data_IF_990554629108
#
_entry.id   IF_990554629108
#
_cell.length_a   1.000
_cell.length_b   1.000
_cell.length_c   1.000
_cell.angle_alpha   90.00
_cell.angle_beta   90.00
_cell.angle_gamma   90.00
#
_symmetry.space_group_name_H-M   'P 1'
#
loop_
_entity.id
_entity.type
_entity.pdbx_description
1 polymer ?
#
# COMPACT_ATOMS: atom_id res chain seq x y z
N UNK A 1 -44.69 42.97 47.03
CA UNK A 1 -45.02 44.19 45.64
C UNK A 1 -43.29 43.37 44.81
N UNK A 2 -43.67 42.21 44.48
CA UNK A 2 -43.07 42.08 43.48
C UNK A 2 -43.39 41.74 42.05
N UNK A 3 -42.30 41.86 41.12
CA UNK A 3 -42.85 42.18 39.76
C UNK A 3 -42.33 40.95 38.82
N UNK A 4 -43.00 40.49 37.82
CA UNK A 4 -43.00 40.03 36.87
C UNK A 4 -41.59 39.56 36.23
N UNK A 5 -41.62 38.84 35.36
CA UNK A 5 -42.40 38.07 34.41
C UNK A 5 -42.14 36.62 33.85
N UNK A 6 -43.02 35.74 33.31
CA UNK A 6 -43.75 36.14 31.85
C UNK A 6 -43.35 35.27 31.10
N UNK A 7 -44.29 34.62 30.47
CA UNK A 7 -43.81 33.22 29.62
C UNK A 7 -42.80 32.30 29.12
N UNK A 8 -43.09 30.56 29.65
CA UNK A 8 -42.88 29.86 29.13
C UNK A 8 -43.45 29.36 27.69
N UNK A 9 -43.06 29.03 26.51
CA UNK A 9 -43.26 28.86 25.14
C UNK A 9 -42.87 27.24 25.29
N UNK A 10 -44.16 26.37 25.03
CA UNK A 10 -44.34 25.14 24.66
C UNK A 10 -43.61 25.03 23.15
N UNK A 11 -43.14 23.66 22.66
CA UNK A 11 -42.46 23.40 21.71
C UNK A 11 -42.92 21.19 21.31
N UNK A 12 -43.85 21.41 20.79
CA UNK A 12 -43.92 20.20 20.80
C UNK A 12 -43.48 18.89 20.22
N UNK A 13 -42.63 18.08 20.49
CA UNK A 13 -42.15 17.08 20.45
C UNK A 13 -43.34 16.35 19.12
N UNK A 14 -42.93 15.80 18.45
CA UNK A 14 -43.50 14.78 17.50
C UNK A 14 -42.63 13.87 17.45
N UNK A 15 -43.33 12.63 17.61
CA UNK A 15 -42.80 11.82 17.66
C UNK A 15 -42.88 10.63 16.14
N UNK A 16 -42.16 10.72 15.41
CA UNK A 16 -42.00 9.80 14.08
C UNK A 16 -41.51 8.14 14.89
N UNK A 17 -42.93 7.10 14.95
CA UNK A 17 -42.52 5.90 14.63
C UNK A 17 -42.34 5.34 13.18
N UNK A 18 -40.48 5.00 13.49
CA UNK A 18 -40.24 3.89 12.34
C UNK A 18 -40.45 2.72 12.44
N UNK A 19 -41.65 2.22 11.36
CA UNK A 19 -41.69 0.78 10.87
C UNK A 19 -40.62 -0.05 11.41
N UNK A 20 -40.69 -1.20 11.82
CA UNK A 20 -39.69 -2.43 11.41
C UNK A 20 -39.89 -3.27 10.25
N UNK A 21 -38.97 -3.25 9.60
CA UNK A 21 -38.69 -4.31 8.22
C UNK A 21 -37.88 -5.21 8.19
N UNK A 22 -38.21 -6.10 8.32
CA UNK A 22 -37.78 -7.62 8.07
C UNK A 22 -36.95 -8.29 7.14
N UNK A 23 -35.97 -8.59 8.00
CA UNK A 23 -34.43 -9.14 7.35
C UNK A 23 -35.20 -10.24 6.18
N UNK A 24 -34.63 -10.46 5.27
CA UNK A 24 -34.66 -12.10 4.62
C UNK A 24 -33.80 -12.92 4.79
N UNK A 25 -34.10 -13.79 5.43
CA UNK A 25 -33.45 -15.18 5.91
C UNK A 25 -32.59 -15.73 4.32
N UNK A 26 -31.52 -15.97 4.21
CA UNK A 26 -30.90 -16.52 3.54
C UNK A 26 -30.49 -18.36 3.59
N UNK A 27 -30.60 -19.23 3.36
CA UNK A 27 -30.68 -20.46 3.98
C UNK A 27 -29.38 -20.90 2.89
N UNK A 28 -28.32 -21.70 3.23
CA UNK A 28 -27.30 -22.41 2.71
C UNK A 28 -27.98 -24.31 2.37
N UNK A 29 -28.10 -23.82 0.72
CA UNK A 29 -28.61 -25.28 0.28
C UNK A 29 -26.93 -26.05 0.58
N UNK A 30 -27.09 -27.27 1.28
CA UNK A 30 -25.87 -28.28 1.28
C UNK A 30 -26.18 -29.44 0.24
N UNK A 31 -24.57 -29.55 -0.21
CA UNK A 31 -25.00 -30.87 -1.14
C UNK A 31 -23.64 -31.50 -1.15
N UNK A 32 -23.64 -32.71 -0.14
CA UNK A 32 -22.70 -33.96 -0.21
C UNK A 32 -22.81 -34.46 -1.91
N UNK A 33 -21.30 -34.82 -1.55
CA UNK A 33 -21.61 -36.19 -2.77
C UNK A 33 -20.22 -36.39 -3.11
N UNK A 34 -19.20 -37.39 -2.13
CA UNK A 34 -18.26 -38.09 -2.21
C UNK A 34 -18.43 -39.38 -2.92
N UNK A 35 -17.83 -39.56 -3.99
CA UNK A 35 -17.67 -41.06 -4.65
C UNK A 35 -15.79 -40.98 -4.63
N UNK A 36 -15.07 -41.64 -4.35
CA UNK A 36 -13.88 -42.69 -4.65
C UNK A 36 -14.18 -43.98 -5.00
N UNK A 37 -13.42 -44.02 -6.09
CA UNK A 37 -12.31 -45.09 -6.59
C UNK A 37 -11.90 -45.74 -8.27
N UNK A 38 -10.47 -45.42 -8.48
CA UNK A 38 -9.74 -46.71 -9.11
C UNK A 38 -10.09 -46.89 -10.29
N UNK A 39 -9.24 -46.70 -11.10
CA UNK A 39 -8.39 -47.67 -11.87
C UNK A 39 -7.64 -47.55 -12.92
N UNK A 40 -6.07 -47.96 -13.07
CA UNK A 40 -5.59 -48.09 -14.18
C UNK A 40 -4.71 -47.21 -15.40
N UNK A 41 -3.79 -46.99 -16.12
CA UNK A 41 -2.38 -48.22 -16.52
C UNK A 41 -1.30 -46.67 -16.83
N UNK A 42 -0.30 -47.69 -16.48
CA UNK A 42 0.59 -47.32 -16.92
C UNK A 42 1.26 -47.13 -18.44
N UNK A 43 1.64 -46.29 -18.93
CA UNK A 43 2.63 -45.83 -20.16
C UNK A 43 3.80 -44.84 -19.95
N UNK A 44 4.91 -45.58 -19.98
CA UNK A 44 5.97 -44.97 -20.94
C UNK A 44 5.62 -44.65 -22.37
N UNK A 45 6.79 -44.35 -22.87
CA UNK A 45 7.97 -44.44 -23.72
C UNK A 45 8.94 -43.39 -24.51
N UNK A 46 10.11 -43.43 -23.98
CA UNK A 46 10.91 -42.85 -24.96
C UNK A 46 11.19 -41.66 -25.77
N UNK A 47 12.35 -41.04 -25.46
CA UNK A 47 13.42 -40.00 -25.91
C UNK A 47 13.07 -40.39 -27.64
N UNK A 48 13.23 -39.66 -28.44
CA UNK A 48 13.74 -39.37 -29.67
C UNK A 48 14.41 -37.90 -30.23
N UNK A 49 15.87 -38.43 -30.17
CA UNK A 49 16.39 -36.90 -30.82
C UNK A 49 16.28 -36.75 -32.43
N UNK A 50 16.10 -35.42 -32.31
CA UNK A 50 16.75 -35.12 -33.95
C UNK A 50 17.51 -33.63 -33.89
N UNK A 51 18.50 -33.22 -34.45
CA UNK A 51 18.95 -31.94 -35.03
C UNK A 51 19.14 -31.26 -35.10
N UNK A 52 20.83 -30.40 -34.78
CA UNK A 52 21.53 -29.75 -34.80
C UNK A 52 20.98 -28.83 -36.31
N UNK A 53 20.64 -27.18 -35.40
CA UNK A 53 20.73 -26.02 -36.12
C UNK A 53 21.86 -25.02 -34.63
N UNK A 54 22.87 -25.16 -35.31
CA UNK A 54 24.13 -24.39 -34.36
C UNK A 54 23.26 -22.56 -35.11
N UNK A 55 22.99 -22.09 -34.41
CA UNK A 55 22.78 -20.90 -34.97
C UNK A 55 23.77 -19.99 -33.32
N UNK A 56 24.39 -19.31 -33.91
CA UNK A 56 25.90 -18.87 -33.17
C UNK A 56 24.88 -17.75 -32.22
N UNK A 57 25.10 -18.00 -31.03
CA UNK A 57 24.33 -16.78 -29.70
C UNK A 57 25.00 -15.48 -29.81
N UNK A 58 25.01 -14.18 -30.02
CA UNK A 58 25.65 -12.71 -29.98
C UNK A 58 26.05 -13.15 -28.64
N UNK A 59 27.37 -12.63 -28.48
CA UNK A 59 28.18 -12.85 -26.93
C UNK A 59 27.30 -11.40 -26.77
N UNK A 60 26.32 -11.31 -25.99
CA UNK A 60 26.13 -10.33 -25.32
C UNK A 60 26.51 -10.45 -23.80
N UNK A 61 27.23 -9.75 -23.32
CA UNK A 61 28.01 -9.24 -22.41
C UNK A 61 27.23 -7.63 -21.46
N UNK A 62 26.43 -8.32 -21.40
CA UNK A 62 25.25 -7.36 -20.77
C UNK A 62 25.44 -7.32 -18.92
N UNK A 63 26.35 -6.27 -19.11
CA UNK A 63 26.82 -5.27 -17.59
C UNK A 63 25.80 -5.28 -16.66
N UNK A 64 26.00 -6.76 -16.20
CA UNK A 64 24.91 -6.51 -14.27
C UNK A 64 25.27 -5.04 -13.36
N UNK A 65 26.29 -3.68 -13.87
CA UNK A 65 26.11 -2.48 -13.63
C UNK A 65 25.53 -1.83 -13.89
N UNK A 66 24.75 -2.00 -15.18
CA UNK A 66 23.27 -1.00 -15.56
C UNK A 66 22.43 -0.97 -14.87
N UNK A 67 21.95 -2.60 -14.38
CA UNK A 67 20.80 -2.72 -13.74
C UNK A 67 20.36 -2.19 -12.78
N UNK A 68 21.79 -2.67 -12.09
CA UNK A 68 21.39 -1.80 -10.77
C UNK A 68 21.86 -0.24 -10.27
N UNK A 69 21.84 0.25 -11.27
CA UNK A 69 21.67 1.99 -11.39
C UNK A 69 20.23 2.18 -12.03
N UNK A 70 19.67 1.72 -12.70
CA UNK A 70 18.49 2.12 -13.02
C UNK A 70 17.22 2.13 -11.74
N UNK A 71 17.48 0.73 -11.38
CA UNK A 71 16.58 0.88 -10.23
C UNK A 71 16.63 1.49 -8.88
N UNK A 72 18.27 2.12 -8.52
CA UNK A 72 18.27 3.12 -7.67
C UNK A 72 17.92 4.07 -8.43
N UNK A 73 17.47 4.82 -9.03
CA UNK A 73 17.33 6.04 -9.85
C UNK A 73 15.65 6.23 -10.16
N UNK A 74 14.62 5.11 -9.46
CA UNK A 74 13.57 4.95 -9.60
C UNK A 74 13.10 5.80 -8.42
N UNK A 75 11.96 6.77 -8.80
CA UNK A 75 11.79 7.51 -7.31
C UNK A 75 12.68 9.05 -7.85
N UNK A 76 13.41 9.10 -8.59
CA UNK A 76 13.88 10.54 -8.68
C UNK A 76 13.07 11.06 -9.74
N UNK A 77 13.55 12.54 -9.42
CA UNK A 77 12.79 13.56 -10.55
C UNK A 77 13.08 13.51 -12.10
N UNK A 78 14.42 12.78 -11.99
CA UNK A 78 15.20 12.96 -13.72
C UNK A 78 14.70 11.49 -13.89
N UNK A 79 14.50 10.50 -13.50
CA UNK A 79 14.15 9.22 -13.66
C UNK A 79 12.57 9.28 -14.07
N UNK A 80 11.64 9.91 -13.47
CA UNK A 80 10.45 10.19 -13.22
C UNK A 80 10.11 10.84 -14.93
N UNK A 81 10.91 12.40 -15.11
CA UNK A 81 10.73 12.77 -16.62
C UNK A 81 11.32 12.36 -17.72
N UNK A 82 11.84 11.13 -17.44
CA UNK A 82 12.41 10.36 -19.07
C UNK A 82 11.51 9.73 -19.43
N UNK A 83 10.78 9.16 -18.00
CA UNK A 83 9.25 8.08 -17.99
C UNK A 83 8.19 8.71 -18.66
N UNK A 84 7.97 10.60 -18.19
CA UNK A 84 6.89 10.84 -18.54
C UNK A 84 7.16 10.94 -19.61
N UNK A 85 7.90 11.59 -20.11
CA UNK A 85 8.05 12.28 -21.60
C UNK A 85 7.78 11.50 -22.88
N UNK A 86 7.89 9.98 -22.72
CA UNK A 86 7.79 9.10 -23.67
C UNK A 86 6.30 8.54 -23.33
N UNK A 87 5.85 8.82 -22.04
CA UNK A 87 4.74 7.71 -20.99
C UNK A 87 3.31 8.16 -22.25
N UNK A 88 2.06 7.30 -22.34
CA UNK A 88 0.91 7.60 -22.92
C UNK A 88 0.09 8.26 -21.81
N UNK A 89 0.64 8.02 -20.48
CA UNK A 89 -0.19 8.43 -19.04
C UNK A 89 0.57 9.66 -18.95
N UNK A 90 0.91 10.91 -19.60
CA UNK A 90 0.80 12.32 -19.24
C UNK A 90 -0.11 13.24 -18.75
N UNK A 91 -1.24 12.45 -19.71
CA UNK A 91 -2.65 13.32 -19.26
C UNK A 91 -2.95 12.67 -17.89
N UNK A 92 -3.21 12.18 -17.75
CA UNK A 92 -3.63 11.18 -16.41
C UNK A 92 -2.53 11.45 -15.35
N UNK A 93 -1.12 11.45 -15.51
CA UNK A 93 -0.08 12.24 -14.38
C UNK A 93 -0.77 13.94 -13.86
N UNK A 94 -1.22 14.52 -14.52
CA UNK A 94 -1.38 15.31 -14.56
C UNK A 94 -2.92 15.93 -13.80
N UNK A 95 -4.09 14.74 -14.25
CA UNK A 95 -5.01 15.12 -13.67
C UNK A 95 -5.03 14.45 -12.49
N UNK A 96 -4.46 13.38 -12.28
CA UNK A 96 -3.90 12.76 -10.94
C UNK A 96 -3.70 13.68 -9.61
N UNK A 97 -2.41 14.33 -10.15
CA UNK A 97 -1.80 15.21 -9.24
C UNK A 97 -2.82 16.43 -8.95
N UNK A 98 -3.78 17.25 -9.92
CA UNK A 98 -4.41 18.02 -9.71
C UNK A 98 -5.89 17.37 -9.25
N UNK A 99 -6.18 16.51 -9.15
CA UNK A 99 -7.32 15.77 -8.18
C UNK A 99 -6.26 15.58 -6.71
N UNK A 100 -5.29 15.75 -6.53
CA UNK A 100 -4.43 15.49 -4.95
C UNK A 100 -4.80 16.94 -4.58
N UNK A 101 -4.41 18.09 -5.14
CA UNK A 101 -3.99 19.23 -4.78
C UNK A 101 -5.31 19.43 -4.43
N UNK A 102 -6.52 19.21 -5.30
CA UNK A 102 -7.96 20.14 -5.10
C UNK A 102 -8.13 19.46 -3.55
N UNK A 103 -7.91 18.24 -3.68
CA UNK A 103 -8.15 16.93 -2.02
C UNK A 103 -8.17 17.70 -0.97
N UNK A 104 -6.69 17.86 -1.23
CA UNK A 104 -5.25 18.06 0.41
C UNK A 104 -5.19 19.20 0.31
N UNK A 105 -4.82 20.19 -0.68
CA UNK A 105 -4.14 21.01 -0.70
C UNK A 105 -2.64 20.69 -1.30
N UNK A 106 -1.89 21.83 -2.11
CA UNK A 106 -1.16 21.34 -2.79
C UNK A 106 0.43 20.94 -2.06
N UNK A 107 0.53 22.22 -0.79
CA UNK A 107 1.52 21.44 0.23
C UNK A 107 1.54 20.30 0.86
N UNK A 108 0.42 19.52 0.77
CA UNK A 108 0.29 18.07 1.37
C UNK A 108 -0.09 17.22 0.12
N UNK A 109 0.51 17.37 -1.05
CA UNK A 109 0.73 16.36 -2.12
C UNK A 109 2.18 15.80 -2.33
N UNK A 110 2.75 14.44 -2.05
CA UNK A 110 4.54 14.33 -2.13
C UNK A 110 4.59 14.75 -3.76
N UNK A 111 5.43 14.40 -4.14
CA UNK A 111 5.85 14.81 -5.41
C UNK A 111 5.97 13.51 -6.24
N UNK A 112 5.00 13.51 -7.49
CA UNK A 112 4.45 12.25 -8.08
C UNK A 112 5.61 11.61 -8.49
N UNK A 113 6.70 12.12 -9.10
CA UNK A 113 8.03 10.59 -8.88
C UNK A 113 8.35 9.89 -7.99
N UNK A 114 7.83 10.15 -6.97
CA UNK A 114 7.87 9.64 -5.24
C UNK A 114 6.47 8.51 -5.72
N UNK A 115 4.97 9.24 -5.93
CA UNK A 115 3.68 9.13 -5.72
C UNK A 115 3.48 7.59 -6.52
N UNK A 116 4.16 7.77 -7.92
CA UNK A 116 3.89 6.83 -9.07
C UNK A 116 4.74 5.68 -8.92
N UNK A 117 5.88 5.40 -7.90
CA UNK A 117 6.47 4.53 -7.82
C UNK A 117 5.63 2.86 -7.47
N UNK A 118 5.83 2.12 -8.81
CA UNK A 118 5.07 0.83 -8.51
C UNK A 118 5.93 -0.33 -7.48
N UNK A 119 6.01 -1.54 -7.87
CA UNK A 119 6.52 -2.21 -6.89
C UNK A 119 8.33 -1.78 -6.64
N UNK A 120 9.25 -2.09 -6.02
CA UNK A 120 11.18 -2.12 -6.16
C UNK A 120 10.78 -3.59 -6.96
N UNK A 121 9.98 -4.49 -7.26
CA UNK A 121 10.48 -5.77 -7.99
C UNK A 121 10.30 -5.51 -9.39
N UNK A 122 9.72 -3.87 -9.71
CA UNK A 122 9.23 -3.81 -11.18
C UNK A 122 10.25 -4.28 -11.99
N UNK A 123 11.36 -4.00 -12.27
CA UNK A 123 12.40 -4.65 -13.07
C UNK A 123 12.41 -5.90 -13.46
N UNK A 124 12.21 -6.46 -12.36
CA UNK A 124 13.14 -8.22 -12.29
C UNK A 124 11.33 -9.09 -12.82
N UNK A 125 10.42 -8.36 -12.71
CA UNK A 125 8.13 -8.31 -13.66
C UNK A 125 8.29 -8.02 -14.24
N UNK A 126 9.13 -7.04 -15.10
CA UNK A 126 8.71 -6.89 -16.32
C UNK A 126 7.81 -5.72 -16.49
N UNK A 127 7.56 -4.99 -15.23
CA UNK A 127 6.48 -4.25 -15.42
C UNK A 127 6.78 -2.51 -15.54
N UNK A 128 6.02 -1.30 -15.63
CA UNK A 128 6.89 -0.05 -15.79
C UNK A 128 6.64 0.27 -14.23
N UNK A 129 7.99 1.07 -13.78
CA UNK A 129 8.52 1.87 -12.78
C UNK A 129 7.84 2.57 -12.54
N UNK A 130 6.46 3.80 -13.41
CA UNK A 130 5.71 4.28 -13.12
C UNK A 130 4.05 3.90 -13.13
N UNK A 131 3.21 3.70 -12.66
CA UNK A 131 1.97 3.75 -13.18
C UNK A 131 0.81 5.12 -11.84
N UNK A 132 0.07 5.37 -13.06
CA UNK A 132 -1.16 6.11 -12.17
C UNK A 132 -2.49 5.20 -12.17
N UNK A 133 -2.36 5.04 -10.79
CA UNK A 133 -4.24 4.20 -10.78
C UNK A 133 -5.14 4.52 -11.22
N UNK A 134 -5.77 3.36 -11.54
CA UNK A 134 -7.50 3.70 -11.85
C UNK A 134 -7.70 4.57 -11.03
N UNK A 135 -8.61 5.60 -12.01
CA UNK A 135 -9.43 6.86 -11.53
C UNK A 135 -10.74 6.79 -10.31
N UNK A 136 -11.05 5.36 -10.48
CA UNK A 136 -11.90 4.92 -9.63
C UNK A 136 -11.01 4.11 -7.69
N UNK A 137 -10.13 4.15 -8.19
CA UNK A 137 -9.22 3.99 -6.76
C UNK A 137 -8.51 5.33 -6.44
N UNK A 138 -8.63 6.56 -6.92
CA UNK A 138 -7.81 8.00 -6.87
C UNK A 138 -8.52 8.27 -4.92
N UNK A 139 -9.72 8.15 -4.78
CA UNK A 139 -10.09 8.58 -3.68
C UNK A 139 -9.44 7.84 -2.29
N UNK A 140 -9.46 6.27 -2.46
CA UNK A 140 -8.76 5.38 -1.47
C UNK A 140 -7.43 6.12 -1.10
N UNK A 141 -6.19 6.76 -1.56
CA UNK A 141 -5.30 7.12 -1.13
C UNK A 141 -5.39 8.61 -0.70
N UNK A 142 -6.59 9.43 -0.57
CA UNK A 142 -6.26 10.51 0.51
C UNK A 142 -6.17 10.61 1.61
N UNK A 143 -6.72 9.41 2.51
CA UNK A 143 -6.60 9.36 3.70
C UNK A 143 -5.22 8.81 3.94
N UNK A 144 -4.47 7.99 3.42
CA UNK A 144 -3.18 7.58 3.22
C UNK A 144 -2.25 8.85 3.26
N UNK A 145 -2.59 9.59 2.58
CA UNK A 145 -1.88 10.84 2.55
C UNK A 145 -1.42 12.07 3.19
N UNK A 146 -3.19 11.97 3.95
CA UNK A 146 -3.33 12.78 5.13
C UNK A 146 -2.83 12.39 6.34
N UNK A 147 -2.56 10.84 6.35
CA UNK A 147 -1.55 10.55 7.42
C UNK A 147 -0.35 10.73 7.14
N UNK A 148 -0.21 10.34 6.49
CA UNK A 148 1.38 10.47 5.98
C UNK A 148 1.88 12.36 6.04
N UNK A 149 1.05 13.37 5.87
CA UNK A 149 1.72 14.54 6.09
C UNK A 149 1.52 14.90 7.65
N UNK A 150 0.40 14.52 8.20
CA UNK A 150 0.62 14.46 9.91
C UNK A 150 1.65 13.73 10.77
N UNK A 151 1.95 12.52 9.96
CA UNK A 151 3.43 11.64 10.77
C UNK A 151 4.49 12.89 10.30
N UNK A 152 4.72 13.67 9.33
CA UNK A 152 5.93 14.40 9.08
C UNK A 152 5.49 15.90 9.60
N UNK A 153 4.59 16.45 9.44
CA UNK A 153 3.73 17.41 10.67
C UNK A 153 4.39 17.17 12.23
N UNK A 154 4.11 16.51 12.68
CA UNK A 154 4.29 15.77 14.15
C UNK A 154 5.81 15.23 14.29
N UNK A 155 6.80 15.28 13.00
CA UNK A 155 7.91 14.95 13.64
C UNK A 155 7.93 13.66 14.29
N UNK A 156 7.16 12.72 13.42
CA UNK A 156 7.27 11.50 14.01
C UNK A 156 7.69 10.59 12.91
N UNK A 157 7.53 11.46 11.25
CA UNK A 157 8.93 10.99 10.23
C UNK A 157 9.27 12.46 10.00
N UNK A 158 10.45 11.86 9.77
CA UNK A 158 11.62 13.16 9.65
C UNK A 158 10.75 13.76 8.22
N UNK A 159 11.45 15.01 7.91
CA UNK A 159 10.88 15.38 7.07
C UNK A 159 11.36 15.00 5.66
N UNK A 160 12.49 14.33 5.77
CA UNK A 160 13.62 13.86 4.05
C UNK A 160 12.78 12.43 4.18
N UNK A 161 11.86 12.21 4.76
CA UNK A 161 11.36 10.74 4.66
C UNK A 161 10.73 10.53 3.10
N UNK A 162 10.82 9.95 2.44
CA UNK A 162 10.34 9.28 0.65
C UNK A 162 9.96 7.95 0.89
N UNK A 163 8.70 8.42 -0.09
CA UNK A 163 7.80 7.57 -1.07
C UNK A 163 8.48 6.35 -1.93
N UNK A 164 8.40 5.35 -1.77
CA UNK A 164 9.26 4.16 -2.68
C UNK A 164 8.47 3.35 -3.21
N UNK A 165 7.08 3.14 -2.50
CA UNK A 165 6.29 2.05 -3.13
C UNK A 165 4.76 2.31 -3.26
N UNK A 166 3.45 2.15 -3.97
CA UNK A 166 2.24 2.85 -4.05
C UNK A 166 1.25 1.97 -4.76
N UNK A 167 0.74 2.26 -5.74
CA UNK A 167 -0.32 1.74 -6.64
C UNK A 167 0.40 0.64 -7.19
N UNK A 168 0.00 -0.83 -7.44
CA UNK A 168 0.86 -1.75 -7.67
C UNK A 168 -0.56 -2.41 -8.54
N UNK A 169 -0.61 -2.81 -9.85
CA UNK A 169 -1.64 -3.29 -10.37
C UNK A 169 -1.69 -4.84 -9.75
N UNK A 170 -2.61 -6.05 -10.28
CA UNK A 170 -2.43 -7.19 -9.20
C UNK A 170 -1.63 -8.17 -9.86
N UNK A 171 -1.30 -8.16 -11.07
CA UNK A 171 -0.11 -9.35 -11.87
C UNK A 171 0.86 -8.42 -11.03
N UNK A 172 1.56 -7.43 -11.01
CA UNK A 172 3.00 -7.00 -10.53
C UNK A 172 2.57 -7.08 -8.84
N UNK A 173 2.02 -6.89 -8.07
CA UNK A 173 1.88 -7.08 -6.77
C UNK A 173 1.82 -8.95 -6.73
N UNK A 174 1.32 -9.33 -7.36
CA UNK A 174 1.43 -10.75 -7.23
C UNK A 174 3.49 -11.21 -7.38
N UNK A 175 3.88 -11.01 -8.59
CA UNK A 175 4.99 -11.51 -8.92
C UNK A 175 5.86 -10.26 -7.77
N UNK A 176 5.57 -9.32 -6.93
CA UNK A 176 5.79 -8.87 -5.90
C UNK A 176 6.34 -9.32 -4.83
N UNK A 177 5.77 -10.40 -4.72
CA UNK A 177 5.19 -11.24 -3.62
C UNK A 177 4.49 -10.72 -2.92
N UNK A 178 3.16 -9.75 -3.26
CA UNK A 178 2.59 -9.27 -2.13
C UNK A 178 1.54 -10.02 -2.14
N UNK A 179 0.87 -9.49 -0.88
CA UNK A 179 -0.35 -10.62 -0.67
C UNK A 179 -1.51 -10.34 -1.22
N UNK A 180 -2.35 -11.44 -1.36
CA UNK A 180 -3.63 -11.06 -2.33
C UNK A 180 -4.64 -10.25 -1.96
N UNK A 181 -4.67 -9.89 -0.38
CA UNK A 181 -5.01 -8.71 0.10
C UNK A 181 -4.55 -7.23 0.27
N UNK A 182 -3.42 -7.20 -0.80
CA UNK A 182 -2.81 -6.18 -0.36
C UNK A 182 -2.77 -4.80 -0.86
N UNK A 183 -2.74 -3.80 0.30
CA UNK A 183 -3.86 -2.39 0.01
C UNK A 183 -2.68 -1.47 -1.16
N UNK A 184 -1.96 -2.13 -1.65
CA UNK A 184 -1.03 -1.25 -2.69
C UNK A 184 -1.82 -1.55 -3.81
N UNK A 185 -2.98 -2.35 -4.27
CA UNK A 185 -4.04 -2.94 -5.00
C UNK A 185 -5.09 -2.51 -5.16
N UNK A 186 -5.20 -1.56 -3.93
CA UNK A 186 -6.71 -0.47 -3.61
C UNK A 186 -5.83 0.81 -3.81
N UNK A 187 -5.23 1.16 -4.34
CA UNK A 187 -4.36 2.54 -4.13
C UNK A 187 -4.84 3.67 -3.08
N UNK A 188 -3.78 2.20 -1.25
CA UNK A 188 -4.44 2.96 -0.37
C UNK A 188 -3.32 2.56 0.84
N UNK A 189 -1.95 2.38 0.12
CA UNK A 189 -0.70 2.62 0.50
C UNK A 189 0.18 2.67 0.21
N UNK A 190 1.12 3.00 0.42
CA UNK A 190 2.71 3.76 0.34
C UNK A 190 3.58 3.16 1.50
N UNK A 191 4.94 2.70 0.39
CA UNK A 191 5.98 1.98 1.43
C UNK A 191 6.92 3.24 1.31
N UNK A 192 7.46 3.71 2.84
CA UNK A 192 8.52 5.06 2.70
C UNK A 192 10.13 4.47 3.18
N UNK A 193 10.72 5.03 3.07
CA UNK A 193 11.69 5.21 3.87
C UNK A 193 12.89 6.40 4.20
N UNK A 194 13.87 6.34 4.74
CA UNK A 194 14.64 7.89 5.33
C UNK A 194 16.12 7.34 4.45
N UNK A 195 16.24 8.06 3.65
CA UNK A 195 17.59 7.55 2.75
C UNK A 195 18.77 6.96 3.35
N UNK A 196 19.16 8.19 4.40
CA UNK A 196 20.54 7.76 5.12
C UNK A 196 20.76 7.47 6.37
N UNK A 197 19.19 6.22 6.55
CA UNK A 197 19.14 5.63 7.76
C UNK A 197 18.73 4.15 7.09
N UNK A 198 20.44 3.44 7.69
CA UNK A 198 20.91 2.31 7.67
C UNK A 198 20.01 1.53 8.70
N UNK A 199 20.18 0.30 8.14
CA UNK A 199 18.91 -0.93 8.84
C UNK A 199 18.87 -1.13 10.16
N UNK A 200 20.55 -0.62 10.57
CA UNK A 200 21.27 -0.80 12.04
C UNK A 200 21.51 0.85 13.04
N UNK A 201 20.22 1.41 11.96
CA UNK A 201 20.80 3.16 12.17
C UNK A 201 20.17 3.26 13.59
N UNK A 202 20.42 3.56 14.61
CA UNK A 202 19.90 4.03 15.83
C UNK A 202 18.80 4.59 15.58
N UNK A 203 18.93 5.74 14.88
CA UNK A 203 17.77 6.65 14.13
C UNK A 203 16.31 5.83 13.73
N UNK A 204 16.94 5.24 12.76
CA UNK A 204 15.72 4.08 12.35
C UNK A 204 15.10 3.61 13.43
N UNK A 205 15.50 3.13 14.24
CA UNK A 205 14.97 2.24 15.74
C UNK A 205 13.95 3.26 16.38
N UNK A 206 14.28 4.74 16.61
CA UNK A 206 14.34 5.61 17.34
C UNK A 206 12.39 5.91 16.24
N UNK A 207 12.66 5.88 15.21
CA UNK A 207 11.72 6.76 14.09
C UNK A 207 10.22 5.15 14.29
N UNK A 208 10.81 4.24 14.45
CA UNK A 208 10.65 3.07 14.10
C UNK A 208 9.11 2.77 15.84
N UNK A 209 9.91 3.30 16.79
CA UNK A 209 9.37 3.19 18.49
C UNK A 209 8.90 4.75 18.53
N UNK A 210 8.89 5.89 17.38
CA UNK A 210 7.84 6.74 17.49
C UNK A 210 6.58 6.41 16.42
N UNK A 211 6.84 5.70 15.80
CA UNK A 211 5.86 5.26 14.83
C UNK A 211 4.84 4.12 15.80
N UNK A 212 5.31 3.68 16.28
CA UNK A 212 4.72 2.77 17.29
C UNK A 212 4.05 2.98 18.36
N UNK A 213 4.48 4.36 18.66
CA UNK A 213 3.63 4.99 19.83
C UNK A 213 2.60 6.06 19.66
N UNK A 214 2.73 6.16 18.29
CA UNK A 214 1.84 6.99 17.63
C UNK A 214 0.51 6.00 17.04
N UNK A 215 0.79 4.99 16.26
CA UNK A 215 0.04 3.95 16.15
C UNK A 215 -0.70 3.54 17.34
N UNK A 216 -0.08 3.08 18.63
CA UNK A 216 -0.66 2.76 19.95
C UNK A 216 -1.54 3.94 20.19
N UNK A 217 -1.56 5.26 20.32
CA UNK A 217 -2.08 6.17 20.30
C UNK A 217 -3.23 6.72 19.39
N UNK A 218 -3.37 6.42 18.02
CA UNK A 218 -3.90 7.06 17.31
C UNK A 218 -4.21 6.19 15.94
N UNK A 219 -3.35 4.83 16.02
CA UNK A 219 -3.56 4.25 15.06
C UNK A 219 -5.14 3.69 14.93
N UNK A 220 -6.59 3.27 15.87
CA UNK A 220 -7.50 3.09 15.44
C UNK A 220 -8.26 4.04 14.89
N UNK A 221 -8.40 5.30 15.54
CA UNK A 221 -8.92 6.68 14.94
C UNK A 221 -8.46 6.81 12.52
N UNK A 222 -6.70 6.59 12.60
CA UNK A 222 -6.78 6.70 11.57
C UNK A 222 -6.68 5.31 10.52
N UNK A 223 -7.58 4.36 11.22
CA UNK A 223 -7.63 3.29 10.58
C UNK A 223 -6.19 2.20 10.10
N UNK A 224 -4.73 2.52 11.04
CA UNK A 224 -3.50 2.94 9.95
C UNK A 224 -2.74 1.22 10.37
N UNK A 225 -2.91 0.74 9.22
CA UNK A 225 -2.39 -0.31 9.03
C UNK A 225 -0.57 -0.18 8.97
N UNK A 226 -0.18 -0.33 9.99
CA UNK A 226 1.59 -0.13 10.04
C UNK A 226 2.58 -1.53 10.00
N UNK A 227 3.23 -1.27 8.91
CA UNK A 227 4.60 -2.55 9.03
C UNK A 227 5.83 -1.94 8.58
N UNK A 228 6.79 -2.84 10.17
CA UNK A 228 8.16 -2.00 10.04
C UNK A 228 8.79 -3.80 9.80
N UNK A 229 10.06 -2.94 8.36
CA UNK A 229 10.65 -4.18 7.81
C UNK A 229 12.26 -3.91 8.98
N UNK A 230 12.68 -5.70 8.33
CA UNK A 230 14.26 -5.23 9.05
C UNK A 230 15.00 -4.48 7.77
N UNK A 231 14.73 -4.42 6.43
CA UNK A 231 15.04 -3.70 5.37
C UNK A 231 14.91 -2.34 5.90
N UNK A 232 14.57 -1.81 6.97
CA UNK A 232 14.31 0.04 7.26
C UNK A 232 13.23 0.38 6.31
N UNK A 233 12.25 -0.18 5.14
CA UNK A 233 11.11 -0.27 4.79
C UNK A 233 9.92 0.06 5.16
N UNK A 234 9.16 1.18 5.41
CA UNK A 234 8.15 1.19 6.33
C UNK A 234 6.83 1.34 5.40
N UNK A 235 6.02 0.50 5.68
CA UNK A 235 4.79 0.39 5.15
C UNK A 235 3.17 1.32 6.02
N UNK A 236 2.51 2.01 5.19
CA UNK A 236 1.33 2.70 5.64
C UNK A 236 0.52 2.45 5.00
N UNK A 237 -0.55 1.97 5.51
CA UNK A 237 -2.23 2.03 4.93
C UNK A 237 -3.13 2.52 5.87
N UNK A 238 -4.36 3.21 5.19
CA UNK A 238 -5.14 3.79 6.12
C UNK A 238 -7.06 2.57 5.99
N UNK A 239 -6.54 1.08 5.62
CA UNK A 239 -7.83 0.53 5.22
C UNK A 239 -7.48 -0.97 6.45
N UNK A 240 -7.53 -0.53 7.74
CA UNK A 240 -7.27 -1.53 8.44
C UNK A 240 -6.16 -0.95 10.46
N UNK A 241 -6.94 -1.41 11.49
CA UNK A 241 -5.92 -0.71 12.38
C UNK A 241 -5.07 -2.16 12.57
N UNK A 242 -3.85 -2.19 11.92
CA UNK A 242 -3.02 -3.80 12.41
C UNK A 242 -1.73 -3.44 12.21
N UNK A 243 -0.80 -3.90 12.59
CA UNK A 243 0.52 -4.07 12.91
C UNK A 243 1.21 -5.38 12.66
N UNK A 244 2.43 -5.24 11.50
CA UNK A 244 3.14 -6.35 11.04
C UNK A 244 4.90 -6.31 11.38
N UNK A 245 5.29 -6.78 12.08
CA UNK A 245 7.03 -6.92 11.71
C UNK A 245 7.87 -8.24 10.47
N UNK A 246 9.74 -7.88 10.88
CA UNK A 246 10.01 -8.28 9.75
C UNK A 246 9.40 -10.01 9.37
N UNK A 247 8.14 -10.70 9.89
CA UNK A 247 8.22 -12.10 10.10
C UNK A 247 6.30 -11.72 9.58
N UNK A 248 6.02 -10.96 9.02
CA UNK A 248 4.70 -10.65 8.31
C UNK A 248 3.47 -11.33 9.12
N UNK A 249 3.73 -11.77 10.60
CA UNK A 249 2.64 -12.54 11.32
C UNK A 249 2.48 -11.28 12.78
N UNK A 250 1.42 -11.61 13.37
CA UNK A 250 1.00 -11.15 15.04
C UNK A 250 1.73 -11.34 16.08
N UNK A 251 2.57 -12.96 15.35
CA UNK A 251 3.63 -13.32 16.18
C UNK A 251 4.85 -12.60 16.27
N UNK A 252 5.23 -11.96 16.02
CA UNK A 252 6.87 -11.20 15.73
C UNK A 252 6.55 -9.91 15.98
N UNK A 253 5.76 -9.82 16.45
CA UNK A 253 5.27 -7.86 16.44
C UNK A 253 5.55 -6.58 16.12
N UNK A 254 6.19 -6.12 15.35
CA UNK A 254 6.32 -4.53 15.44
C UNK A 254 5.32 -4.38 16.55
N UNK A 255 6.28 -3.39 17.42
CA UNK A 255 5.64 -2.64 18.54
C UNK A 255 5.63 -3.04 19.83
N UNK A 256 6.02 -3.84 20.19
CA UNK A 256 5.88 -5.27 21.44
C UNK A 256 6.89 -4.67 22.40
N UNK A 257 7.63 -4.29 22.39
CA UNK A 257 9.21 -3.94 23.15
C UNK A 257 8.77 -2.45 23.93
N UNK A 258 7.77 -1.84 23.41
CA UNK A 258 7.55 -0.64 24.73
C UNK A 258 6.86 -0.51 25.64
N UNK A 259 6.92 -2.42 26.34
CA UNK A 259 6.27 -2.18 27.53
C UNK A 259 6.95 -2.92 28.42
N UNK A 260 8.34 -3.24 28.27
CA UNK A 260 9.39 -4.22 28.79
C UNK A 260 10.70 -3.02 29.84
N UNK A 261 9.63 -1.72 30.09
CA UNK A 261 11.15 -0.67 30.55
C UNK A 261 10.44 0.21 31.45
N UNK A 262 9.49 -0.04 32.07
CA UNK A 262 9.11 1.03 33.49
C UNK A 262 9.26 -0.04 34.23
#
# INVERSE_FOLDING_TARGET
MNKKHGLVSALAVAMVLAGCASAPTYSPSNSNGSQSLSKHTSHTPKSAHKTSAQMAAPSQNHSHNAFGVIDGQVGSAAHFNQWLANSAQQSDVAKYQQYLAQQLGVAAVPPMHELLTTARSWLVCGFAPYQVPPETLWSSMLPTLRLYHALKTQAVLPAHTQIRSVYRNPALNECAGGAPSSKHMANSAIDVWIPDYAPDDPRLAATQDALCQFWLVHGERWNLGLGLYATGAIHLDTQGYRKWGAQHSLGGAACQQMFAGQ
#
